data_IF_074794520822
#
_entry.id   IF_074794520822
#
_cell.length_a   1.000
_cell.length_b   1.000
_cell.length_c   1.000
_cell.angle_alpha   90.00
_cell.angle_beta   90.00
_cell.angle_gamma   90.00
#
_symmetry.space_group_name_H-M   'P 1'
#
loop_
_entity.id
_entity.type
_entity.pdbx_description
1 polymer ?
#
# COMPACT_ATOMS: atom_id res chain seq x y z
N UNK A 1 -0.46 0.33 8.89
CA UNK A 1 -1.66 0.18 8.76
C UNK A 1 -1.72 -1.01 9.65
N UNK A 2 -3.20 -1.12 9.97
CA UNK A 2 -3.50 -2.40 10.36
C UNK A 2 -4.34 -3.23 9.39
N UNK A 3 -3.87 -4.53 9.35
CA UNK A 3 -4.79 -5.35 8.60
C UNK A 3 -6.79 -4.77 8.89
N UNK A 4 -6.82 -5.21 9.94
CA UNK A 4 -8.27 -4.90 10.17
C UNK A 4 -8.46 -3.07 9.45
N UNK A 5 -7.93 -2.45 9.21
CA UNK A 5 -8.32 -1.13 9.09
C UNK A 5 -8.06 -1.30 7.22
N UNK A 6 -7.52 -1.72 7.14
CA UNK A 6 -7.68 -1.83 5.88
C UNK A 6 -8.48 -2.87 5.06
N UNK A 7 -8.95 -3.80 5.79
CA UNK A 7 -10.18 -4.73 5.36
C UNK A 7 -11.77 -3.97 5.54
N UNK A 8 -11.81 -2.99 6.26
CA UNK A 8 -12.82 -2.21 6.31
C UNK A 8 -12.94 -1.35 5.19
N UNK A 9 -12.08 -1.15 4.11
CA UNK A 9 -12.46 -0.42 3.13
C UNK A 9 -12.52 -1.23 2.01
N UNK A 10 -13.40 -0.67 1.14
CA UNK A 10 -13.94 -1.42 0.18
C UNK A 10 -12.64 -0.80 -1.30
N UNK A 11 -12.98 -2.13 -2.11
CA UNK A 11 -11.99 -2.03 -3.54
C UNK A 11 -11.41 -0.38 -3.57
N UNK A 12 -12.64 0.13 -4.09
CA UNK A 12 -11.90 1.50 -4.35
C UNK A 12 -11.79 2.20 -3.59
N UNK A 13 -11.62 2.32 -2.16
CA UNK A 13 -10.46 3.13 -0.92
C UNK A 13 -9.60 2.44 -1.06
N UNK A 14 -9.15 1.11 -1.06
CA UNK A 14 -8.05 0.60 -1.29
C UNK A 14 -7.31 1.06 -2.43
N UNK A 15 -7.46 0.65 -3.50
CA UNK A 15 -6.68 1.56 -4.79
C UNK A 15 -6.75 2.62 -4.56
N UNK A 16 -7.88 3.49 -4.12
CA UNK A 16 -7.32 5.18 -3.77
C UNK A 16 -5.49 5.29 -2.48
N UNK A 17 -5.56 4.16 -1.62
CA UNK A 17 -4.78 4.46 -0.96
C UNK A 17 -3.54 4.07 -0.98
N UNK A 18 -3.46 3.07 -2.04
CA UNK A 18 -2.59 2.65 -2.83
C UNK A 18 -2.10 3.62 -3.71
N UNK A 19 -2.88 4.09 -4.49
CA UNK A 19 -2.08 5.38 -5.43
C UNK A 19 -1.58 6.34 -4.28
N UNK A 20 -2.27 6.63 -3.26
CA UNK A 20 -1.73 7.79 -2.25
C UNK A 20 -0.52 7.45 -2.09
N UNK A 21 0.04 6.33 -1.48
CA UNK A 21 0.93 5.80 -1.02
C UNK A 21 1.90 5.79 -1.68
N UNK A 22 1.55 5.53 -3.19
CA UNK A 22 2.73 5.25 -4.12
C UNK A 22 3.48 6.59 -4.36
N UNK A 23 2.52 7.36 -4.43
CA UNK A 23 2.84 8.96 -4.55
C UNK A 23 3.73 9.06 -3.90
N UNK A 24 3.55 9.26 -2.54
CA UNK A 24 4.18 9.36 -1.14
C UNK A 24 5.58 8.86 -0.86
N UNK A 25 5.37 7.31 -1.62
CA UNK A 25 6.69 6.54 -1.57
C UNK A 25 7.71 7.44 -2.84
N UNK A 26 7.16 7.59 -4.15
CA UNK A 26 7.83 8.58 -5.22
C UNK A 26 8.59 9.88 -4.50
N UNK A 27 7.97 10.47 -4.06
CA UNK A 27 8.07 11.68 -3.16
C UNK A 27 9.55 11.56 -2.01
N UNK A 28 9.43 10.16 -1.23
CA UNK A 28 10.62 9.69 -0.50
C UNK A 28 11.61 9.33 -0.95
N UNK A 29 11.32 8.91 -2.02
CA UNK A 29 12.53 8.24 -2.48
C UNK A 29 13.32 9.35 -3.67
N UNK A 30 12.42 10.33 -3.78
CA UNK A 30 12.99 11.74 -4.80
C UNK A 30 13.91 12.50 -3.68
N UNK A 31 13.35 12.55 -1.95
CA UNK A 31 13.96 13.32 -1.25
C UNK A 31 15.22 12.30 -0.17
N UNK A 32 15.28 11.18 -0.52
CA UNK A 32 16.08 10.24 -0.59
C UNK A 32 17.74 10.67 -1.69
N UNK A 33 17.10 10.90 -2.82
CA UNK A 33 18.21 10.80 -4.11
C UNK A 33 18.82 12.01 -3.86
N UNK A 34 17.78 13.53 -3.62
CA UNK A 34 18.62 14.42 -2.97
C UNK A 34 19.58 14.76 -1.76
N UNK A 35 19.36 13.81 -1.00
CA UNK A 35 20.11 14.00 0.50
C UNK A 35 19.77 14.49 1.50
N UNK A 36 18.01 14.88 1.23
CA UNK A 36 17.28 15.53 2.45
C UNK A 36 16.32 14.58 3.14
N UNK A 37 16.42 13.71 2.70
CA UNK A 37 15.23 12.36 3.56
C UNK A 37 15.85 12.78 5.07
N UNK A 38 14.96 12.74 5.77
CA UNK A 38 15.41 12.93 7.27
C UNK A 38 14.90 12.05 8.28
N UNK A 39 14.01 10.57 7.85
CA UNK A 39 13.24 9.63 8.19
C UNK A 39 13.44 8.86 7.43
N UNK A 40 14.69 7.42 6.69
CA UNK A 40 14.41 6.71 5.79
C UNK A 40 13.93 5.43 6.24
N UNK A 41 13.04 5.48 7.85
CA UNK A 41 12.45 4.27 8.40
C UNK A 41 10.64 4.54 7.26
N UNK A 42 10.62 5.71 7.15
CA UNK A 42 8.90 6.26 6.50
C UNK A 42 9.05 5.48 5.33
N UNK A 43 10.17 5.77 4.27
CA UNK A 43 10.47 4.88 3.29
C UNK A 43 9.92 3.05 2.92
N UNK A 44 10.28 2.64 4.01
CA UNK A 44 10.45 1.14 4.58
C UNK A 44 8.73 1.18 5.14
N UNK A 45 8.12 1.26 6.07
CA UNK A 45 6.83 1.89 6.04
C UNK A 45 5.76 2.08 5.18
N UNK A 46 5.90 3.20 4.49
CA UNK A 46 5.17 3.40 3.43
C UNK A 46 5.18 2.09 2.58
N UNK A 47 6.18 1.25 2.41
CA UNK A 47 6.52 0.35 1.35
C UNK A 47 5.24 -1.22 1.43
N UNK A 48 5.60 -1.11 3.23
CA UNK A 48 5.15 -2.54 4.01
C UNK A 48 3.50 -2.12 3.85
N UNK A 49 3.06 -0.71 3.74
CA UNK A 49 1.39 -0.41 3.68
C UNK A 49 1.04 -0.37 2.49
N UNK A 50 1.77 -0.29 1.44
CA UNK A 50 1.18 -0.92 -0.05
C UNK A 50 1.39 -2.03 -0.25
N UNK A 51 2.67 -2.30 0.13
CA UNK A 51 2.82 -4.03 0.65
C UNK A 51 1.43 -4.89 0.71
N UNK A 52 0.88 -4.19 1.78
CA UNK A 52 -0.26 -5.30 3.31
C UNK A 52 -1.37 -4.97 2.21
N UNK A 53 -1.90 -3.53 1.64
CA UNK A 53 -3.13 -3.50 0.77
C UNK A 53 -3.50 -4.15 -0.18
N UNK A 54 -2.28 -4.17 -1.00
CA UNK A 54 -1.73 -5.10 -2.27
C UNK A 54 -2.04 -6.73 -2.33
N UNK A 55 -1.89 -7.27 -1.28
CA UNK A 55 -2.19 -8.33 -1.08
C UNK A 55 -3.54 -8.58 -0.47
N UNK A 56 -4.04 -7.92 0.73
CA UNK A 56 -5.26 -7.87 0.74
C UNK A 56 -6.06 -7.92 -0.66
N UNK A 57 -6.32 -7.03 -1.50
CA UNK A 57 -6.33 -7.10 -2.51
C UNK A 57 -6.27 -8.30 -3.69
N UNK A 58 -5.48 -8.93 -3.31
CA UNK A 58 -5.14 -9.76 -4.47
C UNK A 58 -5.73 -11.05 -3.52
N UNK A 59 -5.85 -11.22 -2.06
CA UNK A 59 -6.92 -12.17 -1.60
C UNK A 59 -7.68 -12.20 -1.95
N UNK A 60 -8.53 -10.67 -1.90
CA UNK A 60 -9.63 -11.02 -2.49
C UNK A 60 -10.32 -11.00 -3.73
N UNK A 61 -9.25 -11.06 -4.68
CA UNK A 61 -9.58 -11.37 -6.32
C UNK A 61 -9.64 -13.16 -6.05
N UNK A 62 -7.94 -13.91 -5.68
CA UNK A 62 -8.07 -15.28 -6.02
C UNK A 62 -9.55 -15.86 -4.95
N UNK A 63 -10.13 -15.36 -3.89
CA UNK A 63 -11.31 -15.73 -3.50
C UNK A 63 -12.32 -15.57 -4.15
N UNK A 64 -12.28 -14.84 -4.96
CA UNK A 64 -13.02 -14.79 -6.70
C UNK A 64 -13.14 -15.63 -7.26
N UNK A 65 -12.12 -15.88 -7.78
CA UNK A 65 -11.84 -17.20 -8.51
C UNK A 65 -11.85 -18.07 -8.09
N UNK A 66 -11.25 -18.67 -6.68
CA UNK A 66 -11.59 -19.84 -5.90
C UNK A 66 -13.42 -20.19 -6.15
N UNK A 67 -14.18 -19.30 -6.10
CA UNK A 67 -15.77 -19.46 -5.88
C UNK A 67 -16.17 -19.42 -7.27
N UNK A 68 -15.40 -19.01 -8.27
CA UNK A 68 -15.90 -19.50 -9.66
C UNK A 68 -15.60 -20.72 -10.35
N UNK A 69 -14.90 -21.19 -9.50
CA UNK A 69 -14.63 -21.94 -10.19
C UNK A 69 -15.27 -23.86 -9.27
#
# INVERSE_FOLDING_TARGET
>A
MKASEIRDMNLEEMNLKVSDLKEELFNLRFQHEIGQLENPQRMKETKKDIARIETIINEGTLNQKENNE
#
